data_IF_437468856846
#
_entry.id   IF_437468856846
#
_cell.length_a   1.000
_cell.length_b   1.000
_cell.length_c   1.000
_cell.angle_alpha   90.00
_cell.angle_beta   90.00
_cell.angle_gamma   90.00
#
_symmetry.space_group_name_H-M   'P 1'
#
loop_
_entity.id
_entity.type
_entity.pdbx_description
1 polymer ?
#
# COMPACT_ATOMS: atom_id res chain seq x y z
N UNK A 1 -51.76 21.56 40.21
CA UNK A 1 -51.23 22.78 39.45
C UNK A 1 -51.05 21.85 37.87
N UNK A 2 -52.53 22.13 37.25
CA UNK A 2 -52.04 21.59 35.90
C UNK A 2 -51.49 22.72 35.40
N UNK A 3 -50.44 22.06 33.89
CA UNK A 3 -49.85 22.76 33.18
C UNK A 3 -49.87 22.41 31.45
N UNK A 4 -50.71 23.09 31.05
CA UNK A 4 -51.69 22.79 29.66
C UNK A 4 -50.42 22.90 28.26
N UNK A 5 -50.77 21.38 27.83
CA UNK A 5 -50.01 21.23 26.40
C UNK A 5 -50.99 21.84 25.23
N UNK A 6 -50.19 22.65 24.54
CA UNK A 6 -51.07 23.57 23.42
C UNK A 6 -50.12 22.68 22.05
N UNK A 7 -50.93 22.49 21.35
CA UNK A 7 -50.20 21.97 20.24
C UNK A 7 -50.35 23.17 18.73
N UNK A 8 -48.60 23.26 18.28
CA UNK A 8 -48.77 24.01 16.77
C UNK A 8 -49.30 23.60 15.67
N UNK A 9 -49.57 24.20 14.95
CA UNK A 9 -50.41 23.53 13.67
C UNK A 9 -49.17 23.02 12.75
N UNK A 10 -49.86 22.66 11.71
CA UNK A 10 -48.95 22.03 10.35
C UNK A 10 -49.79 22.97 9.24
N UNK A 11 -48.89 23.93 8.56
CA UNK A 11 -49.36 24.50 7.41
C UNK A 11 -48.59 23.77 6.21
N UNK A 12 -49.78 23.31 5.82
CA UNK A 12 -49.36 22.51 4.31
C UNK A 12 -49.72 23.16 3.42
N UNK A 13 -48.33 23.79 2.32
CA UNK A 13 -48.92 24.38 1.30
C UNK A 13 -48.28 23.61 0.11
N UNK A 14 -49.69 23.23 -0.78
CA UNK A 14 -49.49 22.34 -1.81
C UNK A 14 -48.93 23.18 -2.90
N UNK A 15 -48.26 23.18 -3.34
CA UNK A 15 -47.97 23.70 -5.21
C UNK A 15 -47.88 22.82 -6.00
N UNK A 16 -48.93 23.33 -6.72
CA UNK A 16 -49.05 22.76 -7.94
C UNK A 16 -48.03 23.58 -8.88
N UNK A 17 -47.65 22.31 -9.56
CA UNK A 17 -45.82 22.60 -10.87
C UNK A 17 -47.13 21.74 -11.99
N UNK A 18 -47.11 22.19 -12.83
CA UNK A 18 -47.54 22.16 -14.18
C UNK A 18 -46.10 21.63 -15.18
N UNK A 19 -46.28 20.60 -16.29
CA UNK A 19 -44.74 20.25 -16.86
C UNK A 19 -45.01 21.21 -18.42
N UNK A 20 -44.04 22.43 -18.35
CA UNK A 20 -43.79 22.57 -19.91
C UNK A 20 -42.86 21.23 -20.58
N UNK A 21 -43.65 21.13 -21.51
CA UNK A 21 -43.04 19.86 -22.41
C UNK A 21 -42.30 21.06 -23.45
N UNK A 22 -40.94 21.00 -23.75
CA UNK A 22 -39.95 21.28 -24.52
C UNK A 22 -39.85 20.45 -25.82
N UNK A 23 -39.93 20.29 -26.73
CA UNK A 23 -39.66 19.80 -28.15
C UNK A 23 -37.90 19.67 -28.18
N UNK A 24 -37.37 18.36 -28.75
CA UNK A 24 -36.34 18.23 -29.50
C UNK A 24 -35.16 19.06 -29.64
N UNK A 25 -33.78 18.31 -29.14
CA UNK A 25 -32.66 18.38 -30.06
C UNK A 25 -31.74 16.83 -29.32
N UNK A 26 -32.02 15.93 -29.99
CA UNK A 26 -30.91 14.95 -30.04
C UNK A 26 -29.28 15.87 -30.03
N UNK A 27 -28.83 15.08 -29.16
CA UNK A 27 -27.31 15.19 -29.40
C UNK A 27 -26.21 14.84 -30.77
N UNK A 28 -25.93 14.84 -31.14
CA UNK A 28 -25.01 14.47 -32.16
C UNK A 28 -23.84 13.28 -31.67
N UNK A 29 -23.72 12.37 -32.15
CA UNK A 29 -22.49 11.20 -31.77
C UNK A 29 -21.34 11.87 -32.12
N UNK A 30 -20.33 11.86 -31.20
CA UNK A 30 -19.14 12.47 -31.43
C UNK A 30 -18.51 11.06 -32.57
N UNK A 31 -17.86 11.47 -33.89
CA UNK A 31 -17.53 10.92 -34.35
C UNK A 31 -15.77 10.91 -33.98
N UNK A 32 -15.64 9.21 -34.14
CA UNK A 32 -14.25 8.70 -33.92
C UNK A 32 -13.13 9.34 -34.71
N UNK A 33 -12.44 10.00 -33.93
CA UNK A 33 -11.35 10.67 -34.29
C UNK A 33 -10.18 9.38 -34.22
N UNK A 34 -9.07 9.99 -34.85
CA UNK A 34 -8.25 9.13 -35.19
C UNK A 34 -6.97 9.26 -34.15
N UNK A 35 -6.66 8.19 -33.62
CA UNK A 35 -5.27 7.79 -32.47
C UNK A 35 -4.24 8.67 -33.04
N UNK A 36 -3.52 9.72 -32.19
CA UNK A 36 -2.30 10.48 -32.71
C UNK A 36 -1.28 9.46 -31.98
N UNK A 37 -0.87 7.92 -32.48
CA UNK A 37 0.85 7.62 -32.14
C UNK A 37 1.06 7.86 -31.31
N UNK A 38 1.48 7.90 -30.20
CA UNK A 38 2.14 8.06 -28.54
C UNK A 38 2.60 6.98 -27.81
N UNK A 39 2.10 5.79 -28.01
CA UNK A 39 2.23 5.26 -26.85
C UNK A 39 2.81 3.39 -27.39
N UNK A 40 3.94 3.28 -27.47
CA UNK A 40 4.70 2.46 -27.93
C UNK A 40 5.78 2.24 -27.72
N UNK A 41 6.53 2.97 -26.46
CA UNK A 41 7.32 2.78 -25.96
C UNK A 41 7.57 2.47 -24.31
N UNK A 42 6.77 1.68 -23.85
CA UNK A 42 6.77 1.57 -22.54
C UNK A 42 6.18 -0.20 -22.24
N UNK A 43 6.53 -1.14 -23.47
CA UNK A 43 6.33 -2.06 -23.59
C UNK A 43 7.03 -2.91 -22.47
N UNK A 44 7.89 -2.48 -21.94
CA UNK A 44 9.48 -3.50 -21.64
C UNK A 44 9.18 -3.72 -19.98
N UNK A 45 8.76 -2.71 -19.53
CA UNK A 45 8.65 -2.22 -18.23
C UNK A 45 7.70 -2.95 -16.91
N UNK A 46 6.77 -3.70 -17.46
CA UNK A 46 6.00 -4.54 -16.50
C UNK A 46 4.50 -3.45 -15.63
N UNK A 47 4.54 -1.90 -16.39
CA UNK A 47 3.67 -1.73 -15.65
C UNK A 47 2.53 -1.52 -16.05
N UNK A 48 1.29 -2.15 -15.42
CA UNK A 48 0.16 -2.36 -16.20
C UNK A 48 -0.23 -0.80 -15.57
N UNK A 49 -1.27 -0.06 -16.58
CA UNK A 49 -2.17 0.61 -16.42
C UNK A 49 -3.25 0.04 -15.74
N UNK A 50 -3.82 0.81 -14.29
CA UNK A 50 -4.63 0.09 -13.79
C UNK A 50 -6.54 0.18 -14.71
N UNK A 51 -7.13 -0.74 -14.57
CA UNK A 51 -8.32 -0.15 -15.53
C UNK A 51 -8.68 0.60 -15.09
N UNK A 52 -9.04 1.69 -15.10
CA UNK A 52 -10.44 2.73 -15.08
C UNK A 52 -11.50 2.40 -15.06
N UNK A 53 -12.28 1.84 -13.63
CA UNK A 53 -13.53 1.59 -14.05
C UNK A 53 -13.49 0.76 -12.34
N UNK A 54 -13.30 0.74 -11.40
CA UNK A 54 -13.50 0.20 -9.85
C UNK A 54 -13.12 -1.54 -9.82
N UNK A 55 -12.79 -1.76 -10.19
CA UNK A 55 -12.19 -3.43 -10.21
C UNK A 55 -10.91 -3.53 -9.17
N UNK A 56 -10.10 -5.02 -9.05
CA UNK A 56 -9.23 -5.55 -8.39
C UNK A 56 -8.39 -4.67 -9.06
N UNK A 57 -6.71 -4.26 -8.87
CA UNK A 57 -6.34 -3.17 -9.28
C UNK A 57 -4.47 -4.26 -8.59
N UNK A 58 -3.75 -4.66 -9.72
CA UNK A 58 -2.29 -5.27 -9.50
C UNK A 58 -1.16 -4.06 -9.03
N UNK A 59 -0.30 -4.42 -8.03
CA UNK A 59 0.14 -3.83 -7.45
C UNK A 59 1.53 -4.37 -7.11
N UNK A 60 2.59 -4.16 -6.97
CA UNK A 60 3.85 -4.76 -6.55
C UNK A 60 5.19 -3.82 -5.99
N UNK A 61 6.11 -4.77 -4.98
CA UNK A 61 7.03 -3.90 -4.84
C UNK A 61 8.39 -4.96 -5.03
N UNK A 62 9.94 -4.79 -5.26
CA UNK A 62 10.95 -5.24 -5.53
C UNK A 62 10.42 -6.53 -6.43
N UNK A 63 9.70 -6.58 -7.53
CA UNK A 63 9.43 -7.83 -8.60
C UNK A 63 8.29 -9.06 -8.04
N UNK A 64 7.67 -8.62 -6.76
CA UNK A 64 6.68 -9.22 -6.46
C UNK A 64 5.24 -8.57 -6.54
N UNK A 65 4.14 -9.22 -6.85
CA UNK A 65 2.95 -8.60 -7.54
C UNK A 65 1.73 -9.17 -6.30
N UNK A 66 0.84 -8.02 -5.99
CA UNK A 66 -0.55 -8.78 -5.41
C UNK A 66 -1.52 -7.80 -6.56
N UNK A 67 -2.49 -8.72 -6.66
CA UNK A 67 -4.36 -7.83 -7.24
C UNK A 67 -5.26 -8.24 -5.52
N UNK A 68 -5.37 -7.23 -5.53
CA UNK A 68 -6.58 -6.76 -4.64
C UNK A 68 -7.29 -5.40 -4.85
N UNK A 69 -8.07 -4.94 -3.61
CA UNK A 69 -8.55 -3.86 -2.81
C UNK A 69 -7.95 -3.21 -1.86
N UNK A 70 -7.89 -3.73 -1.03
CA UNK A 70 -7.05 -3.82 0.01
C UNK A 70 -5.37 -4.02 0.11
N UNK A 71 -4.85 -3.20 -0.05
CA UNK A 71 -3.58 -3.24 -0.04
C UNK A 71 -2.00 -3.05 1.86
N UNK A 72 -1.58 -3.81 2.57
CA UNK A 72 -1.22 -3.42 3.70
C UNK A 72 0.27 -3.62 3.88
N UNK A 73 0.97 -2.62 3.91
CA UNK A 73 2.44 -2.53 3.50
C UNK A 73 2.92 -2.81 5.25
N UNK A 74 3.87 -3.51 5.81
CA UNK A 74 4.25 -3.85 6.50
C UNK A 74 5.83 -4.12 6.58
N UNK A 75 6.50 -2.80 7.04
CA UNK A 75 7.92 -2.51 6.45
C UNK A 75 9.25 -2.04 8.04
N UNK A 76 9.81 -2.81 8.26
CA UNK A 76 10.93 -2.95 9.24
C UNK A 76 11.39 -1.90 9.04
N UNK A 77 11.62 -0.93 10.11
CA UNK A 77 12.35 0.33 10.54
C UNK A 77 13.33 0.40 11.75
N UNK A 78 13.73 -1.13 11.96
CA UNK A 78 14.58 -1.39 13.04
C UNK A 78 16.46 -1.14 12.42
N UNK A 79 17.01 -0.55 13.85
CA UNK A 79 18.19 0.21 13.22
C UNK A 79 18.91 -0.67 11.89
N UNK A 80 19.35 -1.88 11.85
CA UNK A 80 20.10 -2.14 11.02
C UNK A 80 19.61 -1.96 9.51
N UNK A 81 18.32 -1.16 9.42
CA UNK A 81 17.70 -0.75 7.87
C UNK A 81 18.18 0.61 7.57
N UNK A 82 18.60 1.17 8.75
CA UNK A 82 19.27 2.58 9.07
C UNK A 82 20.60 2.31 8.26
N UNK A 83 21.48 1.44 8.30
CA UNK A 83 22.66 1.40 7.68
C UNK A 83 23.09 2.07 6.08
N UNK A 84 24.06 2.49 5.96
CA UNK A 84 25.01 3.28 4.43
C UNK A 84 24.29 4.46 4.26
N UNK A 85 23.53 4.77 4.92
CA UNK A 85 22.94 6.49 4.88
C UNK A 85 21.50 6.53 4.49
N UNK A 86 21.06 5.05 5.38
CA UNK A 86 19.81 5.20 5.16
C UNK A 86 19.24 3.91 3.92
N UNK A 87 19.83 3.83 2.79
CA UNK A 87 19.78 3.29 1.50
C UNK A 87 18.76 2.42 1.44
N UNK A 88 18.85 1.16 2.39
CA UNK A 88 17.62 0.05 2.08
C UNK A 88 16.37 0.88 2.33
N UNK A 89 16.37 1.74 3.62
CA UNK A 89 14.75 2.81 3.98
C UNK A 89 14.72 3.42 2.68
N UNK A 90 15.37 4.14 2.24
CA UNK A 90 15.09 5.40 0.96
C UNK A 90 14.32 4.38 -0.27
N UNK A 91 15.31 2.91 -0.46
CA UNK A 91 14.84 1.83 -1.44
C UNK A 91 13.27 1.59 -1.47
N UNK A 92 12.61 1.24 0.14
CA UNK A 92 11.61 0.84 0.30
C UNK A 92 10.66 2.03 0.07
N UNK A 93 10.84 3.25 0.63
CA UNK A 93 10.04 4.02 0.49
C UNK A 93 9.75 4.88 -1.05
N UNK A 94 10.94 4.81 -1.70
CA UNK A 94 10.68 4.85 -3.35
C UNK A 94 9.69 3.72 -3.79
N UNK A 95 9.97 2.08 -3.50
CA UNK A 95 9.02 1.28 -4.23
C UNK A 95 7.23 1.51 -3.96
N UNK A 96 7.30 1.68 -2.04
CA UNK A 96 6.00 2.41 -1.94
C UNK A 96 5.43 3.14 -2.72
N UNK A 97 5.71 4.25 -2.81
CA UNK A 97 5.07 5.47 -3.43
C UNK A 97 5.13 5.00 -5.03
N UNK A 98 6.25 4.22 -5.36
CA UNK A 98 5.19 3.78 -7.11
C UNK A 98 4.13 2.63 -6.65
N UNK A 99 4.17 1.63 -5.98
CA UNK A 99 3.22 0.80 -5.74
C UNK A 99 1.88 1.68 -5.12
N UNK A 100 1.78 3.09 -4.77
CA UNK A 100 0.45 3.10 -4.30
C UNK A 100 0.02 4.19 -5.39
N UNK A 101 0.89 4.96 -6.20
CA UNK A 101 0.52 5.23 -7.47
C UNK A 101 -0.52 4.56 -8.54
N UNK A 102 -0.19 3.27 -8.25
CA UNK A 102 -0.89 2.06 -9.16
C UNK A 102 -2.43 1.84 -8.53
N UNK A 103 -2.60 2.62 -7.17
CA UNK A 103 -4.13 2.35 -6.69
C UNK A 103 -4.72 3.40 -7.39
N UNK A 104 -6.30 3.34 -7.45
CA UNK A 104 -7.42 4.12 -7.71
C UNK A 104 -7.95 4.28 -6.33
N UNK A 105 -8.82 5.35 -6.41
CA UNK A 105 -9.41 6.18 -5.07
C UNK A 105 -10.68 5.39 -4.93
N UNK A 106 -10.93 3.71 -5.24
CA UNK A 106 -11.99 3.00 -4.70
C UNK A 106 -11.16 1.87 -3.81
N UNK A 107 -9.50 1.96 -4.20
CA UNK A 107 -8.68 0.92 -3.51
C UNK A 107 -8.75 1.57 -1.68
N UNK A 108 -8.27 0.39 -0.96
CA UNK A 108 -7.63 1.11 0.10
C UNK A 108 -5.85 0.57 0.47
N UNK A 109 -5.70 1.52 1.40
CA UNK A 109 -4.31 0.83 1.87
C UNK A 109 -3.93 1.56 3.14
N UNK A 110 -3.06 0.55 4.35
CA UNK A 110 -2.67 1.03 5.02
C UNK A 110 -0.30 1.16 4.73
N UNK A 111 -0.07 1.68 5.94
CA UNK A 111 1.31 1.90 6.06
C UNK A 111 1.36 1.67 7.45
N UNK A 112 2.56 0.49 7.78
CA UNK A 112 2.57 0.26 9.03
C UNK A 112 4.53 -0.03 8.72
N UNK A 113 5.42 1.06 9.74
CA UNK A 113 6.74 0.80 9.97
C UNK A 113 6.84 0.30 11.43
N UNK A 114 7.74 -1.06 11.11
CA UNK A 114 8.10 -1.36 13.04
C UNK A 114 9.15 -1.18 13.49
N UNK A 115 8.90 -1.33 14.29
CA UNK A 115 10.19 -2.10 15.39
C UNK A 115 9.28 -2.55 16.67
N UNK A 116 10.25 -2.53 17.76
CA UNK A 116 9.83 -2.27 19.02
C UNK A 116 7.79 -1.37 19.18
N UNK A 117 8.14 -0.68 18.44
CA UNK A 117 7.23 0.48 18.81
C UNK A 117 6.23 0.86 17.29
N UNK A 118 5.99 0.13 16.43
CA UNK A 118 4.74 0.55 15.35
C UNK A 118 4.47 2.17 15.11
N UNK A 119 5.00 2.32 13.89
CA UNK A 119 3.74 3.63 13.50
C UNK A 119 3.19 3.39 12.31
N UNK A 120 2.14 4.00 12.67
CA UNK A 120 0.98 3.42 11.62
C UNK A 120 0.48 4.77 10.87
N UNK A 121 0.44 4.72 9.42
CA UNK A 121 -0.27 5.77 8.46
C UNK A 121 -1.40 5.73 9.41
N UNK A 122 -2.10 7.53 9.57
CA UNK A 122 -3.17 7.63 10.01
C UNK A 122 -3.83 9.00 9.57
N UNK A 123 -3.82 9.22 7.97
CA UNK A 123 -4.69 10.84 7.95
C UNK A 123 -5.84 10.91 8.26
N UNK A 124 -6.91 9.75 8.75
CA UNK A 124 -8.22 10.38 9.32
C UNK A 124 -8.22 10.52 10.76
N UNK A 125 -7.11 10.05 11.57
CA UNK A 125 -6.98 10.42 13.41
C UNK A 125 -7.49 9.10 13.35
N UNK A 126 -7.90 8.26 13.20
CA UNK A 126 -8.65 6.84 13.71
C UNK A 126 -7.42 5.77 13.45
N UNK A 127 -6.73 5.53 14.31
CA UNK A 127 -5.54 4.32 14.14
C UNK A 127 -6.07 3.27 13.14
N UNK A 128 -5.15 2.89 12.98
CA UNK A 128 -5.73 1.28 12.32
C UNK A 128 -6.92 0.97 11.23
N UNK A 129 -7.04 2.14 10.96
CA UNK A 129 -8.11 2.03 9.38
C UNK A 129 -7.17 1.83 8.25
N UNK A 130 -7.66 1.42 7.44
CA UNK A 130 -7.66 1.20 6.07
C UNK A 130 -7.65 2.77 4.89
N UNK A 131 -6.56 3.21 4.77
CA UNK A 131 -7.33 4.93 4.27
C UNK A 131 -7.77 4.58 2.61
N UNK A 132 -8.66 5.42 2.09
CA UNK A 132 -8.70 4.86 0.28
C UNK A 132 -7.52 6.06 0.05
N UNK A 133 -7.43 5.41 -1.28
CA UNK A 133 -6.16 5.79 -2.39
C UNK A 133 -5.97 6.85 -2.99
N UNK A 134 -6.95 7.92 -2.20
CA UNK A 134 -7.09 9.16 -3.42
C UNK A 134 -5.63 9.83 -3.12
N UNK A 135 -5.92 10.45 -4.17
CA UNK A 135 -4.81 11.74 -4.59
C UNK A 135 -4.26 12.46 -2.75
N UNK A 136 -5.08 12.72 -2.41
CA UNK A 136 -4.53 13.95 -0.91
C UNK A 136 -4.17 12.63 0.12
N UNK A 137 -4.76 11.53 0.42
CA UNK A 137 -4.18 10.64 1.19
C UNK A 137 -2.70 9.77 0.31
N UNK A 138 -2.21 9.96 -0.90
CA UNK A 138 -0.75 9.62 -2.00
C UNK A 138 -0.33 10.85 -0.95
N UNK A 139 -0.10 11.74 -1.04
CA UNK A 139 0.63 13.29 -0.87
C UNK A 139 0.65 13.09 1.00
N UNK A 140 -0.20 12.77 1.42
CA UNK A 140 0.16 12.47 3.34
C UNK A 140 0.51 11.56 3.50
N UNK A 141 0.48 10.21 2.81
CA UNK A 141 1.50 9.38 2.47
C UNK A 141 3.20 9.84 2.56
N UNK A 142 3.38 10.24 1.05
CA UNK A 142 4.42 10.68 0.92
C UNK A 142 5.14 11.35 2.28
N UNK A 143 4.33 12.55 2.90
CA UNK A 143 4.88 13.09 3.86
C UNK A 143 5.15 11.95 5.44
N UNK A 144 4.44 11.08 5.22
CA UNK A 144 4.38 10.13 6.38
C UNK A 144 5.72 9.70 6.19
N UNK A 145 5.95 8.84 4.96
CA UNK A 145 7.63 8.19 4.87
C UNK A 145 8.72 9.18 4.93
N UNK A 146 8.47 10.72 4.88
CA UNK A 146 9.34 11.51 4.83
C UNK A 146 9.30 11.64 6.43
N UNK A 147 8.85 11.44 7.53
CA UNK A 147 9.31 11.54 8.58
C UNK A 147 9.98 10.34 9.45
N UNK A 148 9.94 9.11 8.86
CA UNK A 148 10.23 7.85 9.25
C UNK A 148 11.31 7.75 9.40
N UNK A 149 12.43 6.99 10.67
CA UNK A 149 13.71 6.80 10.38
C UNK A 149 13.79 5.75 10.99
N UNK A 150 14.71 5.01 10.68
CA UNK A 150 15.19 3.82 11.36
C UNK A 150 15.92 3.52 12.69
N UNK A 151 15.37 3.13 13.50
CA UNK A 151 16.02 2.88 15.44
C UNK A 151 14.87 1.62 15.54
N UNK A 152 15.89 1.41 16.64
CA UNK A 152 15.53 -0.35 17.43
C UNK A 152 15.39 -1.02 17.35
N UNK A 153 14.75 -1.74 17.91
CA UNK A 153 14.80 -3.51 18.02
C UNK A 153 13.73 -3.60 16.93
N UNK A 154 13.32 -4.62 17.30
CA UNK A 154 12.35 -5.47 15.89
C UNK A 154 11.44 -6.46 16.68
N UNK A 155 9.94 -6.41 15.94
CA UNK A 155 8.56 -7.38 16.66
C UNK A 155 7.88 -7.44 15.37
N UNK A 156 8.11 -8.94 14.81
CA UNK A 156 8.04 -9.42 13.55
C UNK A 156 6.53 -9.77 14.02
N UNK A 157 6.53 -10.52 15.14
CA UNK A 157 5.31 -11.11 15.52
C UNK A 157 3.93 -10.19 15.94
N UNK A 158 4.15 -9.36 16.67
CA UNK A 158 3.64 -8.18 16.58
C UNK A 158 2.99 -7.33 15.28
N UNK A 159 3.74 -7.11 14.35
CA UNK A 159 3.42 -6.37 13.02
C UNK A 159 2.66 -7.12 12.44
N UNK A 160 3.16 -8.63 11.97
CA UNK A 160 2.25 -9.24 11.25
C UNK A 160 1.23 -9.36 11.67
N UNK A 161 0.31 -9.62 13.03
CA UNK A 161 -0.87 -9.69 13.85
C UNK A 161 -1.62 -8.34 13.01
N UNK A 162 -0.91 -7.06 13.40
CA UNK A 162 -1.35 -5.76 13.29
C UNK A 162 -1.75 -5.83 11.50
N UNK A 163 -1.20 -6.24 11.20
CA UNK A 163 -1.34 -6.72 9.17
C UNK A 163 -2.37 -6.72 9.14
N UNK A 164 -2.62 -8.49 9.74
CA UNK A 164 -3.51 -9.08 9.27
C UNK A 164 -4.85 -8.40 9.95
N UNK A 165 -5.07 -8.08 10.95
CA UNK A 165 -6.01 -7.95 11.83
C UNK A 165 -7.21 -6.87 10.84
N UNK A 166 -6.54 -6.38 9.97
CA UNK A 166 -6.88 -5.34 9.17
C UNK A 166 -7.58 -6.03 7.45
N UNK A 167 -7.60 -7.16 7.61
CA UNK A 167 -7.74 -8.02 6.94
C UNK A 167 -8.05 -7.67 5.03
N UNK A 168 -6.39 -7.46 4.69
CA UNK A 168 -6.29 -7.18 3.97
C UNK A 168 -6.45 -7.93 2.23
N UNK A 169 -6.38 -8.14 1.03
CA UNK A 169 -6.22 -8.68 0.21
C UNK A 169 -4.95 -8.95 0.04
N UNK A 170 -4.07 -8.03 0.11
CA UNK A 170 -2.53 -8.27 0.19
C UNK A 170 -1.65 -7.83 1.39
N UNK A 171 -1.01 -8.45 1.33
CA UNK A 171 0.61 -7.96 2.49
C UNK A 171 1.83 -7.87 1.93
N UNK A 172 2.38 -6.24 1.41
CA UNK A 172 3.74 -6.28 1.48
C UNK A 172 4.53 -6.43 2.67
N UNK A 173 5.22 -7.12 3.38
CA UNK A 173 6.23 -7.47 4.46
C UNK A 173 7.84 -7.33 4.20
N UNK A 174 8.39 -6.25 4.83
CA UNK A 174 9.90 -6.46 4.35
C UNK A 174 9.94 -6.30 5.57
N UNK A 175 11.79 -6.97 5.54
CA UNK A 175 12.96 -6.63 6.89
C UNK A 175 13.93 -7.48 6.78
N UNK A 176 15.04 -6.98 7.13
CA UNK A 176 16.75 -7.47 6.53
C UNK A 176 16.68 -8.97 6.91
N UNK A 177 15.94 -9.38 7.86
CA UNK A 177 15.62 -10.66 8.88
C UNK A 177 16.92 -10.88 9.54
N UNK A 178 17.10 -9.95 10.38
CA UNK A 178 17.92 -10.36 11.72
C UNK A 178 17.39 -10.44 13.17
N UNK A 179 17.33 -10.53 14.08
CA UNK A 179 16.79 -11.10 14.90
C UNK A 179 16.01 -10.02 15.56
N UNK A 180 14.87 -10.61 15.99
CA UNK A 180 14.80 -11.76 16.75
C UNK A 180 14.22 -13.61 15.33
N UNK A 181 14.65 -14.16 15.24
CA UNK A 181 13.93 -15.47 14.47
C UNK A 181 12.57 -15.23 14.81
N UNK A 182 11.74 -15.55 14.17
CA UNK A 182 10.39 -15.99 14.76
C UNK A 182 11.08 -17.72 14.89
N UNK A 183 10.43 -17.97 15.91
CA UNK A 183 9.88 -19.41 16.40
C UNK A 183 9.07 -20.20 15.68
N UNK A 184 8.90 -21.50 15.60
CA UNK A 184 7.94 -23.01 15.09
C UNK A 184 6.11 -22.14 15.66
N UNK A 185 6.54 -21.63 17.32
CA UNK A 185 4.82 -21.16 17.74
C UNK A 185 4.53 -20.10 17.26
N UNK A 186 5.46 -19.09 17.15
CA UNK A 186 4.74 -17.52 16.19
C UNK A 186 4.52 -17.51 14.67
N UNK A 187 5.63 -18.70 14.27
CA UNK A 187 5.09 -19.10 12.86
C UNK A 187 3.60 -19.81 12.75
N UNK A 188 3.66 -20.50 13.59
CA UNK A 188 2.21 -20.64 13.55
C UNK A 188 0.71 -20.03 14.10
N UNK A 189 0.76 -19.45 15.03
CA UNK A 189 -0.12 -18.07 15.36
C UNK A 189 -0.01 -17.04 13.93
N UNK A 190 1.11 -17.38 13.21
CA UNK A 190 0.70 -16.07 12.13
C UNK A 190 0.31 -17.06 11.08
N UNK A 191 0.38 -18.22 10.48
CA UNK A 191 -0.15 -19.10 9.30
C UNK A 191 -1.89 -18.61 9.91
N UNK A 192 -2.16 -18.83 11.05
CA UNK A 192 -3.51 -18.72 11.16
C UNK A 192 -4.15 -17.31 11.09
N UNK A 193 -3.43 -15.96 11.27
CA UNK A 193 -3.86 -14.50 10.92
C UNK A 193 -3.48 -14.09 9.60
N UNK A 194 -2.41 -15.01 8.58
CA UNK A 194 -2.55 -14.49 7.55
C UNK A 194 -3.79 -15.43 6.53
N UNK A 195 -4.60 -16.63 7.09
CA UNK A 195 -5.20 -17.68 6.19
C UNK A 195 -6.03 -16.74 5.36
N UNK A 196 -6.06 -16.58 4.32
CA UNK A 196 -7.00 -15.96 2.84
C UNK A 196 -6.55 -14.83 2.94
N UNK A 197 -5.30 -14.45 3.15
CA UNK A 197 -4.15 -13.00 2.73
C UNK A 197 -3.09 -13.52 1.88
N UNK A 198 -3.13 -12.52 1.07
CA UNK A 198 -2.27 -13.11 -0.14
C UNK A 198 -0.58 -12.17 0.54
N UNK A 199 0.76 -12.72 0.67
CA UNK A 199 1.15 -11.86 1.39
C UNK A 199 2.51 -12.57 0.50
N UNK A 200 3.44 -11.30 0.40
CA UNK A 200 4.65 -10.95 0.04
C UNK A 200 5.88 -10.73 0.68
N UNK A 201 6.44 -11.54 0.73
CA UNK A 201 7.85 -11.01 1.86
C UNK A 201 9.01 -11.15 1.17
N UNK A 202 9.69 -9.81 1.31
CA UNK A 202 10.63 -9.02 1.00
C UNK A 202 12.02 -8.96 1.92
N UNK A 203 13.17 -9.86 1.46
CA UNK A 203 14.32 -9.98 2.43
C UNK A 203 15.31 -9.02 2.15
N UNK A 204 15.59 -8.43 2.61
CA UNK A 204 17.32 -7.84 2.95
C UNK A 204 17.86 -8.22 3.22
N UNK A 205 19.40 -7.91 2.24
CA UNK A 205 20.30 -8.58 2.78
C UNK A 205 21.80 -8.01 2.27
N UNK A 206 22.62 -7.97 2.59
CA UNK A 206 24.03 -7.69 1.53
C UNK A 206 24.87 -8.64 0.55
N UNK A 207 25.20 -8.17 -0.66
CA UNK A 207 25.48 -9.53 -1.64
C UNK A 207 24.55 -10.61 -1.92
N UNK A 208 25.00 -11.69 -2.17
CA UNK A 208 24.12 -12.91 -2.70
C UNK A 208 23.08 -13.70 -1.51
N UNK A 209 21.97 -13.90 -1.84
CA UNK A 209 21.33 -14.91 -0.52
C UNK A 209 21.65 -15.57 -0.66
N UNK A 210 22.02 -15.90 0.66
CA UNK A 210 22.90 -16.70 1.95
C UNK A 210 22.25 -18.36 1.44
N UNK A 211 23.05 -19.17 1.41
CA UNK A 211 22.72 -21.15 1.37
C UNK A 211 21.58 -20.86 1.84
N UNK A 212 21.73 -20.46 3.60
CA UNK A 212 21.16 -21.27 4.50
C UNK A 212 19.80 -20.15 4.13
N UNK A 213 18.36 -21.46 4.49
CA UNK A 213 17.18 -21.18 4.33
C UNK A 213 17.07 -20.31 5.56
N UNK A 214 16.72 -18.50 5.25
CA UNK A 214 16.01 -18.05 6.15
C UNK A 214 14.43 -18.28 6.93
N UNK A 215 14.27 -18.01 7.89
CA UNK A 215 13.07 -18.06 8.57
C UNK A 215 11.64 -17.46 7.45
N UNK A 216 11.73 -16.53 6.90
CA UNK A 216 11.43 -15.32 5.97
C UNK A 216 10.89 -16.47 4.92
N UNK A 217 11.84 -16.63 4.12
CA UNK A 217 11.56 -18.28 3.06
C UNK A 217 10.74 -19.34 4.22
N UNK A 218 10.88 -19.61 4.58
CA UNK A 218 10.24 -20.92 5.42
C UNK A 218 8.91 -20.06 5.67
N UNK A 219 8.56 -19.39 6.64
CA UNK A 219 7.62 -18.05 6.69
C UNK A 219 6.56 -18.38 5.44
N UNK A 220 7.05 -17.85 3.96
CA UNK A 220 6.39 -17.73 3.19
C UNK A 220 5.72 -18.89 2.48
N UNK A 221 6.72 -20.17 2.27
CA UNK A 221 6.28 -21.21 2.17
C UNK A 221 4.95 -21.71 2.98
N UNK A 222 5.15 -21.73 4.40
CA UNK A 222 4.00 -22.36 5.31
C UNK A 222 2.65 -21.42 4.95
N UNK A 223 2.59 -20.26 4.73
CA UNK A 223 1.40 -19.75 4.41
C UNK A 223 1.25 -19.26 3.04
N UNK A 224 2.39 -20.23 1.64
CA UNK A 224 1.42 -19.70 0.98
C UNK A 224 2.09 -18.83 -0.23
N UNK A 225 2.94 -17.86 0.27
CA UNK A 225 2.87 -16.47 -0.08
C UNK A 225 4.04 -16.52 -0.93
N UNK A 226 4.30 -15.65 -1.85
CA UNK A 226 5.77 -15.42 -2.57
C UNK A 226 7.23 -14.66 -1.91
N UNK A 227 8.16 -15.00 -1.88
CA UNK A 227 9.51 -14.23 -1.56
C UNK A 227 10.25 -13.94 -2.03
N UNK A 228 11.24 -12.73 -2.08
CA UNK A 228 12.35 -12.48 -3.04
C UNK A 228 13.21 -11.96 -1.74
N UNK A 229 14.83 -12.33 -2.08
CA UNK A 229 15.27 -11.47 -1.30
C UNK A 229 16.41 -10.57 -2.83
N UNK A 230 16.21 -9.47 -1.86
CA UNK A 230 16.97 -8.17 -2.29
C UNK A 230 18.37 -8.14 -1.86
N UNK A 231 19.75 -8.14 -2.72
CA UNK A 231 21.12 -7.94 -2.40
C UNK A 231 20.82 -5.90 -2.14
N UNK A 232 20.99 -5.50 -1.04
CA UNK A 232 20.96 -4.36 -0.92
C UNK A 232 22.64 -3.55 -1.17
N UNK A 233 23.83 -4.37 -1.48
CA UNK A 233 24.88 -3.95 -2.32
C UNK A 233 24.00 -3.04 -3.51
N UNK A 234 23.08 -3.77 -4.46
CA UNK A 234 23.00 -3.14 -5.96
C UNK A 234 21.98 -1.98 -5.76
N UNK A 235 21.46 -1.88 -5.15
CA UNK A 235 20.69 -0.51 -4.19
C UNK A 235 21.62 0.80 -4.01
N UNK A 236 22.67 0.44 -3.90
CA UNK A 236 23.91 1.78 -3.60
C UNK A 236 24.24 2.12 -5.25
N UNK A 237 24.78 1.14 -5.68
CA UNK A 237 25.08 1.53 -6.70
C UNK A 237 23.99 1.99 -8.28
N UNK A 238 22.87 1.95 -8.03
CA UNK A 238 21.69 2.38 -9.24
C UNK A 238 21.96 3.80 -8.49
N UNK A 239 21.91 3.86 -7.29
CA UNK A 239 21.60 5.61 -6.78
C UNK A 239 22.85 6.48 -6.86
N UNK A 240 24.33 5.76 -6.86
CA UNK A 240 25.70 6.66 -7.25
C UNK A 240 25.61 6.82 -8.54
N UNK A 241 24.95 6.00 -9.81
CA UNK A 241 25.20 6.29 -10.67
C UNK A 241 24.21 7.05 -11.43
N UNK A 242 22.62 7.50 -10.47
CA UNK A 242 21.70 8.49 -10.86
C UNK A 242 22.43 9.62 -10.36
N UNK A 243 22.86 9.73 -9.54
CA UNK A 243 23.69 11.04 -8.53
C UNK A 243 25.14 11.55 -9.78
N UNK A 244 25.48 10.78 -10.35
CA UNK A 244 27.08 11.27 -10.59
C UNK A 244 26.67 11.45 -12.34
N UNK A 245 25.07 11.16 -13.26
CA UNK A 245 24.99 12.01 -14.16
C UNK A 245 24.50 13.10 -14.72
N UNK A 246 24.16 13.98 -13.11
CA UNK A 246 24.24 15.20 -13.21
C UNK A 246 25.45 16.21 -13.04
N UNK A 247 25.97 16.49 -14.06
CA UNK A 247 27.07 17.81 -14.48
C UNK A 247 27.93 17.18 -15.75
N UNK A 248 27.09 18.43 -16.40
CA UNK A 248 28.32 19.45 -17.33
C UNK A 248 28.10 20.37 -17.05
#
# INVERSE_FOLDING_TARGET
MNMIIRPLGIVLVLGLWLPAAVLGAEPDKPKTGEDPGGMKAFEGLGFSVAPKGGGKVRTGMFGLWGEGYKFVYVFDRSGSMGGDGNASLKAVKAELLASLKNLDTVHQFQIIFYNERPVLFNPSGTPGKLAFATEHNKVVAERFLNSIDALGGTDHEAALRMGAAMKPDVIFFLTDGDDPILTTQQMKKIEGWLAGIHINIIEFGPGAQPDKESFLKELARRVGGEYVYVDTTKIRTTNEKTMGATVP
#
